data_IF_664150107771
#
_entry.id   IF_664150107771
#
_cell.length_a   1.000
_cell.length_b   1.000
_cell.length_c   1.000
_cell.angle_alpha   90.00
_cell.angle_beta   90.00
_cell.angle_gamma   90.00
#
_symmetry.space_group_name_H-M   'P 1'
#
loop_
_entity.id
_entity.type
_entity.pdbx_description
1 polymer ?
#
# COMPACT_ATOMS: atom_id res chain seq x y z
N UNK A 1 -10.08 -16.89 -8.98
CA UNK A 1 -9.11 -16.38 -8.16
C UNK A 1 -9.65 -15.64 -7.29
N UNK A 2 -9.08 -15.50 -5.96
CA UNK A 2 -9.87 -14.69 -4.75
C UNK A 2 -9.69 -13.37 -5.28
N UNK A 3 -10.64 -12.40 -4.91
CA UNK A 3 -10.85 -10.72 -5.40
C UNK A 3 -10.01 -10.42 -3.91
N UNK A 4 -8.97 -9.37 -3.86
CA UNK A 4 -8.66 -8.52 -3.06
C UNK A 4 -9.34 -7.06 -3.10
N UNK A 5 -9.91 -6.52 -2.56
CA UNK A 5 -10.39 -4.52 -3.12
C UNK A 5 -9.75 -4.26 -1.89
N UNK A 6 -8.80 -3.10 -2.34
CA UNK A 6 -8.51 -2.18 -1.01
C UNK A 6 -9.47 -1.79 -0.58
N UNK A 7 -9.40 -2.20 1.43
CA UNK A 7 -10.03 -0.76 2.11
C UNK A 7 -9.50 0.13 2.35
N UNK A 8 -10.01 1.62 1.66
CA UNK A 8 -9.67 2.46 2.14
C UNK A 8 -9.88 3.36 3.55
N UNK A 9 -10.82 2.93 3.63
CA UNK A 9 -11.79 2.91 5.16
C UNK A 9 -11.24 1.89 6.48
N UNK A 10 -10.45 1.19 6.05
CA UNK A 10 -9.50 0.26 7.01
C UNK A 10 -8.28 1.39 7.50
N UNK A 11 -7.46 1.54 6.27
CA UNK A 11 -6.46 2.21 6.49
C UNK A 11 -6.37 3.83 6.79
N UNK A 12 -7.66 4.52 6.79
CA UNK A 12 -8.11 5.67 7.55
C UNK A 12 -8.02 5.83 8.83
N UNK A 13 -9.11 4.50 9.03
CA UNK A 13 -9.47 3.91 10.85
C UNK A 13 -8.16 3.83 11.18
N UNK A 14 -7.26 3.33 10.76
CA UNK A 14 -5.74 2.85 11.12
C UNK A 14 -5.23 4.35 11.47
N UNK A 15 -4.87 5.00 10.60
CA UNK A 15 -4.47 6.31 10.74
C UNK A 15 -4.90 7.46 11.66
N UNK A 16 -6.27 7.76 12.20
CA UNK A 16 -7.09 8.00 12.94
C UNK A 16 -6.42 7.71 14.37
N UNK A 17 -6.22 6.17 14.53
CA UNK A 17 -5.07 5.73 15.65
C UNK A 17 -3.94 5.99 15.80
N UNK A 18 -3.07 6.29 15.24
CA UNK A 18 -1.55 6.25 14.52
C UNK A 18 -0.70 6.82 16.46
N UNK A 19 -0.13 6.34 17.30
CA UNK A 19 0.44 6.67 18.10
C UNK A 19 1.34 7.09 17.66
N UNK A 20 2.30 8.36 17.92
CA UNK A 20 3.17 9.26 18.15
C UNK A 20 4.52 8.57 18.51
N UNK A 21 4.83 8.17 17.93
CA UNK A 21 6.47 7.81 18.43
C UNK A 21 8.11 8.16 17.58
N UNK A 22 9.33 8.20 18.04
CA UNK A 22 10.22 8.64 18.16
C UNK A 22 10.63 8.07 16.43
N UNK A 23 10.82 7.07 16.07
CA UNK A 23 11.35 5.88 15.04
C UNK A 23 10.61 6.34 13.80
N UNK A 24 10.95 6.81 12.58
CA UNK A 24 10.58 7.73 11.62
C UNK A 24 9.72 6.32 10.35
N UNK A 25 10.84 5.11 10.44
CA UNK A 25 10.40 4.02 10.08
C UNK A 25 9.51 3.21 10.83
N UNK A 26 8.64 3.40 11.37
CA UNK A 26 7.68 2.66 11.98
C UNK A 26 6.41 3.57 12.08
N UNK A 27 5.15 3.04 11.48
CA UNK A 27 4.18 3.46 12.15
C UNK A 27 2.64 2.27 13.60
N UNK A 28 2.74 2.78 14.20
CA UNK A 28 1.86 2.33 15.49
C UNK A 28 1.03 2.73 15.36
N UNK A 29 -0.17 2.23 15.18
CA UNK A 29 -1.55 1.94 15.91
C UNK A 29 -2.06 1.64 17.06
N UNK A 30 -2.94 2.13 18.31
CA UNK A 30 -3.42 1.95 19.33
C UNK A 30 -4.88 1.80 19.36
N UNK A 31 -5.07 0.50 19.02
CA UNK A 31 -6.57 -0.48 18.62
C UNK A 31 -7.20 -1.41 19.82
N UNK A 32 -8.15 -0.99 20.73
CA UNK A 32 -8.99 -1.75 21.79
C UNK A 32 -7.82 -1.27 23.17
N UNK A 33 -6.87 -0.36 23.19
CA UNK A 33 -6.20 -0.42 24.19
C UNK A 33 -4.65 -1.10 23.81
N UNK A 34 -4.34 -1.76 22.80
CA UNK A 34 -3.08 -2.43 22.18
C UNK A 34 -2.46 -1.70 21.40
N UNK A 35 -1.25 -1.69 21.14
CA UNK A 35 -0.50 -1.01 20.36
C UNK A 35 -0.14 -2.23 19.33
N UNK A 36 0.09 -1.86 18.27
CA UNK A 36 0.34 -3.30 16.49
C UNK A 36 1.20 -1.70 16.03
N UNK A 37 2.43 -2.49 15.95
CA UNK A 37 3.66 -2.42 15.03
C UNK A 37 3.66 -2.51 13.51
N UNK A 38 3.89 -1.47 12.79
CA UNK A 38 4.35 -2.00 11.31
C UNK A 38 5.62 -1.14 10.73
N UNK A 39 6.33 -2.35 10.65
CA UNK A 39 7.73 -1.81 10.13
C UNK A 39 8.30 -2.63 8.55
N UNK A 40 9.39 -2.41 8.43
CA UNK A 40 10.27 -3.37 7.26
C UNK A 40 9.96 -4.34 7.41
N UNK A 41 9.86 -5.23 8.65
CA UNK A 41 9.84 -6.58 8.29
C UNK A 41 8.29 -6.79 8.55
N UNK A 42 7.38 -6.27 8.54
CA UNK A 42 6.20 -6.91 9.08
C UNK A 42 5.81 -6.54 7.34
N UNK A 43 6.51 -5.79 6.40
CA UNK A 43 6.40 -5.04 4.84
C UNK A 43 6.82 -6.33 4.39
N UNK A 44 7.85 -6.88 4.81
CA UNK A 44 8.36 -8.11 4.29
C UNK A 44 8.00 -9.70 4.31
N UNK A 45 7.60 -9.76 5.45
CA UNK A 45 6.95 -10.55 5.62
C UNK A 45 5.97 -10.73 4.84
N UNK A 46 5.08 -9.96 5.20
CA UNK A 46 3.85 -9.98 4.22
C UNK A 46 3.89 -9.75 2.62
N UNK A 47 4.81 -9.04 2.09
CA UNK A 47 4.68 -8.64 0.55
C UNK A 47 6.13 -10.09 -0.25
N UNK A 48 6.94 -10.38 0.59
CA UNK A 48 8.32 -11.18 -0.07
C UNK A 48 9.27 -10.33 -0.70
N UNK A 49 8.98 -8.98 -0.45
CA UNK A 49 9.88 -8.16 -1.31
C UNK A 49 11.16 -7.88 -0.38
N UNK A 50 11.90 -7.91 -0.15
CA UNK A 50 13.31 -8.03 0.39
C UNK A 50 14.24 -6.12 1.19
N UNK A 51 13.57 -6.23 1.88
CA UNK A 51 13.47 -4.58 2.46
C UNK A 51 15.16 -4.44 3.06
N UNK A 52 16.01 -5.27 2.92
CA UNK A 52 17.36 -4.98 3.75
C UNK A 52 18.07 -5.36 2.76
N UNK A 53 18.50 -5.65 1.60
CA UNK A 53 19.25 -6.12 0.45
C UNK A 53 20.20 -4.48 0.09
N UNK A 54 20.97 -4.93 -0.70
CA UNK A 54 22.03 -3.47 -1.29
C UNK A 54 21.18 -2.50 -1.82
N UNK A 55 21.06 -1.49 -1.80
CA UNK A 55 20.07 -0.48 -2.25
C UNK A 55 20.82 0.32 -3.01
N UNK A 56 22.28 0.19 -3.72
CA UNK A 56 23.13 1.15 -4.08
C UNK A 56 22.93 1.19 -5.75
N UNK A 57 22.13 2.34 -6.00
CA UNK A 57 21.97 3.01 -7.12
C UNK A 57 22.72 2.77 -8.14
N UNK A 58 24.30 3.32 -7.52
CA UNK A 58 24.82 3.06 -8.97
C UNK A 58 25.48 1.72 -9.35
N UNK A 59 25.15 1.00 -9.30
CA UNK A 59 25.05 -1.07 -9.56
C UNK A 59 24.93 -0.68 -10.80
N UNK A 60 23.71 0.22 -10.92
CA UNK A 60 22.60 -0.20 -12.31
C UNK A 60 22.94 1.13 -13.36
N UNK A 61 23.78 1.81 -13.06
CA UNK A 61 23.64 3.26 -14.30
C UNK A 61 24.02 2.72 -15.27
N UNK A 62 23.31 3.11 -16.46
CA UNK A 62 23.77 3.31 -17.85
C UNK A 62 24.23 4.11 -18.65
N UNK A 63 25.43 4.04 -19.35
CA UNK A 63 25.11 4.81 -20.70
C UNK A 63 24.29 5.09 -21.01
N UNK A 64 23.40 3.96 -22.40
CA UNK A 64 22.72 3.95 -22.65
C UNK A 64 21.69 3.02 -22.25
N UNK A 65 20.54 3.05 -22.76
CA UNK A 65 18.65 2.57 -22.04
C UNK A 65 17.84 2.32 -22.95
N UNK A 66 17.89 1.14 -23.88
CA UNK A 66 17.59 0.71 -24.79
C UNK A 66 16.20 0.81 -24.77
N UNK A 67 15.44 0.24 -23.36
CA UNK A 67 13.90 0.68 -23.10
C UNK A 67 13.24 2.03 -23.79
N UNK A 68 14.11 3.28 -23.16
CA UNK A 68 13.41 4.36 -23.15
C UNK A 68 13.87 4.68 -24.86
N UNK A 69 14.73 4.28 -25.62
CA UNK A 69 15.36 4.62 -26.89
C UNK A 69 13.86 3.72 -27.80
N UNK A 70 13.81 2.64 -27.95
CA UNK A 70 12.57 2.09 -28.35
C UNK A 70 11.10 2.38 -27.83
N UNK A 71 10.49 2.82 -26.52
CA UNK A 71 9.36 2.81 -25.97
C UNK A 71 8.55 4.57 -26.02
N UNK A 72 9.71 5.18 -25.44
CA UNK A 72 9.93 6.54 -25.16
C UNK A 72 10.31 7.69 -26.49
N UNK A 73 10.59 7.16 -27.45
CA UNK A 73 11.40 7.98 -28.35
C UNK A 73 10.50 9.36 -28.48
N UNK A 74 11.01 10.22 -28.36
CA UNK A 74 10.42 11.44 -28.13
C UNK A 74 9.58 11.95 -27.31
N UNK A 75 9.19 11.37 -26.19
CA UNK A 75 8.76 11.66 -25.07
C UNK A 75 9.51 12.78 -24.13
N UNK A 76 8.86 14.03 -23.60
CA UNK A 76 9.97 14.64 -23.19
C UNK A 76 9.95 14.57 -21.52
N UNK A 77 8.88 13.78 -21.15
CA UNK A 77 9.07 13.30 -19.89
C UNK A 77 8.42 12.26 -19.73
N UNK A 78 8.78 11.38 -18.89
CA UNK A 78 8.50 9.90 -18.65
C UNK A 78 7.91 9.69 -17.41
N UNK A 79 6.54 10.21 -17.02
CA UNK A 79 5.39 10.00 -16.05
C UNK A 79 4.91 8.38 -15.82
N UNK A 80 3.79 8.20 -15.35
CA UNK A 80 2.81 7.13 -15.08
C UNK A 80 2.21 7.53 -16.33
N UNK A 81 1.46 8.31 -16.82
CA UNK A 81 0.60 8.28 -17.76
C UNK A 81 1.52 7.82 -19.28
N UNK A 82 2.74 8.38 -19.53
CA UNK A 82 3.99 7.70 -20.54
C UNK A 82 3.98 6.28 -21.00
N UNK A 83 3.99 5.77 -19.24
CA UNK A 83 4.15 3.89 -19.12
C UNK A 83 3.14 3.83 -19.51
N UNK A 84 2.04 3.82 -19.02
CA UNK A 84 0.57 3.01 -19.47
C UNK A 84 0.09 3.41 -21.32
N UNK A 85 0.33 4.51 -21.40
CA UNK A 85 0.24 4.62 -22.73
C UNK A 85 1.08 3.90 -23.76
N UNK A 86 2.37 3.20 -23.15
CA UNK A 86 3.57 2.66 -23.87
C UNK A 86 3.30 1.70 -23.75
N UNK A 87 2.50 0.87 -22.53
CA UNK A 87 2.34 -0.42 -22.26
C UNK A 87 0.93 -1.21 -22.99
N UNK A 88 -0.09 0.28 -22.73
CA UNK A 88 -0.75 -0.13 -23.70
C UNK A 88 -1.01 -0.17 -25.23
N UNK A 89 -0.11 0.55 -25.41
CA UNK A 89 0.48 0.77 -26.67
C UNK A 89 0.90 -0.48 -27.84
N UNK A 90 1.11 -1.27 -26.69
CA UNK A 90 2.32 -2.06 -26.98
C UNK A 90 3.82 -1.61 -27.98
N UNK A 91 4.48 -0.39 -27.60
CA UNK A 91 5.23 0.29 -28.21
C UNK A 91 6.94 -0.56 -28.25
N UNK A 92 6.83 -1.86 -27.50
CA UNK A 92 8.12 -2.59 -28.18
C UNK A 92 7.96 -3.39 -29.42
N UNK A 93 6.77 -3.36 -29.87
CA UNK A 93 6.55 -3.88 -31.28
C UNK A 93 6.47 -5.20 -31.34
N UNK A 94 7.35 -6.37 -31.57
CA UNK A 94 7.86 -7.31 -31.41
C UNK A 94 8.78 -8.19 -30.70
N UNK A 95 9.28 -7.18 -30.26
CA UNK A 95 10.42 -7.58 -29.44
C UNK A 95 10.17 -7.92 -27.88
N UNK A 96 10.30 -9.11 -28.01
CA UNK A 96 9.64 -9.64 -26.27
C UNK A 96 10.65 -9.49 -25.38
N UNK A 97 11.85 -9.01 -25.61
CA UNK A 97 12.80 -8.46 -24.53
C UNK A 97 12.52 -7.62 -23.54
N UNK A 98 12.27 -6.33 -24.67
CA UNK A 98 11.62 -5.12 -24.12
C UNK A 98 10.42 -5.09 -23.73
N UNK A 99 9.23 -5.82 -24.50
CA UNK A 99 8.28 -6.00 -23.57
C UNK A 99 8.19 -6.73 -22.34
N UNK A 100 9.06 -7.41 -22.07
CA UNK A 100 9.02 -7.87 -20.69
C UNK A 100 9.71 -6.91 -19.67
N UNK A 101 10.79 -6.06 -20.34
CA UNK A 101 11.43 -5.22 -19.35
C UNK A 101 10.16 -3.60 -19.58
N UNK A 102 9.15 -3.34 -20.20
CA UNK A 102 8.08 -2.89 -20.39
C UNK A 102 7.12 -2.75 -19.10
N UNK A 103 6.69 -4.52 -19.33
CA UNK A 103 5.69 -5.04 -18.35
C UNK A 103 6.28 -4.81 -16.66
N UNK A 104 7.59 -5.11 -16.82
CA UNK A 104 8.27 -4.64 -15.29
C UNK A 104 8.26 -3.56 -14.91
N UNK A 105 8.80 -2.48 -15.90
CA UNK A 105 8.37 -0.64 -15.57
C UNK A 105 7.10 -0.76 -15.20
N UNK A 106 6.24 -0.99 -15.79
CA UNK A 106 4.78 -0.48 -15.53
C UNK A 106 4.10 -0.96 -13.75
N UNK A 107 4.61 -2.48 -13.78
CA UNK A 107 4.47 -2.83 -12.46
C UNK A 107 4.96 -1.96 -11.38
N UNK A 108 6.37 -1.87 -11.36
CA UNK A 108 7.28 -1.25 -10.28
C UNK A 108 7.30 0.20 -10.23
N UNK A 109 6.11 0.74 -11.51
CA UNK A 109 5.67 2.17 -11.16
C UNK A 109 4.45 2.04 -10.94
N UNK A 110 3.42 1.55 -11.41
CA UNK A 110 1.84 1.35 -10.99
C UNK A 110 1.14 0.87 -9.52
N UNK A 111 2.87 -0.07 -9.45
CA UNK A 111 1.83 -1.11 -7.92
C UNK A 111 2.79 -1.17 -6.73
N UNK A 112 4.32 -1.08 -7.05
CA UNK A 112 5.05 -0.85 -6.00
C UNK A 112 5.33 0.30 -5.45
N UNK A 113 5.75 1.16 -6.42
CA UNK A 113 5.96 2.66 -5.56
C UNK A 113 4.68 3.82 -5.92
N UNK A 114 3.61 3.07 -6.48
CA UNK A 114 2.49 3.78 -6.97
C UNK A 114 2.70 5.55 -6.39
N UNK A 115 3.58 6.36 -7.08
CA UNK A 115 3.90 7.57 -7.21
C UNK A 115 2.57 8.50 -7.93
N UNK A 116 2.66 9.84 -7.48
CA UNK A 116 1.53 10.65 -8.03
C UNK A 116 1.96 10.69 -9.31
N UNK A 117 0.78 10.48 -10.70
CA UNK A 117 1.18 10.69 -12.10
C UNK A 117 1.47 11.59 -12.74
N UNK A 118 1.89 12.45 -11.83
CA UNK A 118 2.62 13.42 -12.91
C UNK A 118 4.03 13.50 -12.62
N UNK A 119 4.71 12.34 -11.56
CA UNK A 119 6.08 12.57 -11.11
C UNK A 119 6.95 11.59 -12.22
N UNK A 120 7.84 12.73 -12.70
CA UNK A 120 8.60 11.90 -13.47
C UNK A 120 9.67 10.44 -12.77
N UNK A 121 9.36 9.28 -13.53
CA UNK A 121 10.65 8.16 -13.18
C UNK A 121 11.91 8.49 -13.26
N UNK A 122 12.45 8.35 -12.07
CA UNK A 122 13.89 8.17 -11.88
C UNK A 122 14.51 7.69 -13.24
N UNK A 123 15.55 8.18 -13.20
CA UNK A 123 16.58 7.81 -14.59
C UNK A 123 16.85 6.07 -13.67
N UNK A 124 17.10 6.20 -12.67
CA UNK A 124 17.80 5.09 -11.97
C UNK A 124 16.70 3.88 -12.38
N UNK A 125 15.52 3.75 -12.48
CA UNK A 125 14.61 3.10 -12.42
C UNK A 125 14.12 2.90 -13.94
N UNK A 126 14.47 3.37 -14.55
CA UNK A 126 14.64 3.24 -16.26
C UNK A 126 15.97 2.28 -16.75
N UNK A 127 16.98 3.01 -15.96
CA UNK A 127 18.52 1.73 -15.91
C UNK A 127 18.79 0.35 -15.45
N UNK A 128 17.80 0.57 -14.21
CA UNK A 128 17.77 -0.87 -13.38
C UNK A 128 16.74 -2.00 -14.39
N UNK A 129 15.63 -1.38 -14.95
CA UNK A 129 15.05 -2.26 -15.65
C UNK A 129 15.86 -2.69 -17.22
N UNK A 130 15.80 -1.68 -16.98
CA UNK A 130 17.30 -1.53 -19.35
C UNK A 130 18.20 -3.06 -19.00
N UNK A 131 18.73 -2.73 -17.48
CA UNK A 131 19.75 -3.54 -17.72
C UNK A 131 19.47 -5.23 -17.34
N UNK A 132 18.13 -5.54 -17.09
CA UNK A 132 16.85 -6.62 -16.59
C UNK A 132 17.93 -6.85 -15.29
N UNK A 133 18.20 -6.62 -14.54
CA UNK A 133 18.74 -7.21 -12.95
C UNK A 133 17.88 -6.58 -12.18
N UNK A 134 16.24 -5.91 -12.29
CA UNK A 134 15.31 -5.26 -11.03
C UNK A 134 15.50 -6.52 -10.44
N UNK A 135 15.79 -7.68 -10.16
CA UNK A 135 15.74 -8.73 -9.09
C UNK A 135 16.74 -8.36 -8.13
N UNK A 136 17.99 -8.07 -8.47
CA UNK A 136 18.57 -7.51 -7.70
C UNK A 136 18.61 -6.26 -6.60
N UNK A 137 17.62 -5.76 -6.69
CA UNK A 137 17.66 -3.58 -6.02
C UNK A 137 16.63 -4.22 -5.12
N UNK A 138 16.58 -3.92 -3.73
CA UNK A 138 16.06 -3.70 -2.76
C UNK A 138 14.63 -3.01 -3.00
N UNK A 139 13.78 -3.76 -3.93
CA UNK A 139 12.10 -2.57 -3.96
C UNK A 139 11.26 -3.19 -3.07
N UNK A 140 11.77 -3.68 -2.09
CA UNK A 140 10.75 -3.42 -0.56
C UNK A 140 11.35 -2.44 -0.10
N UNK A 141 12.77 -1.83 0.23
CA UNK A 141 12.60 -0.74 1.19
C UNK A 141 12.05 0.19 0.11
N UNK A 142 12.47 0.52 -0.83
CA UNK A 142 11.72 1.26 -1.73
C UNK A 142 10.14 2.05 -1.38
N UNK A 143 9.69 0.79 -1.97
CA UNK A 143 8.12 0.61 -1.75
C UNK A 143 7.76 0.82 -0.10
N UNK A 144 8.15 0.30 0.84
CA UNK A 144 8.20 0.32 2.02
C UNK A 144 8.00 2.05 2.58
N UNK A 145 9.54 2.32 2.33
CA UNK A 145 9.39 3.57 3.09
C UNK A 145 8.34 4.55 1.96
N UNK A 146 8.03 5.02 0.82
CA UNK A 146 7.17 5.21 -0.03
C UNK A 146 5.77 5.49 0.48
N UNK A 147 5.46 3.82 0.73
CA UNK A 147 4.16 4.00 1.76
C UNK A 147 4.03 4.65 3.14
N UNK A 148 5.20 4.11 3.83
CA UNK A 148 5.20 4.97 5.52
C UNK A 148 5.05 6.32 5.48
N UNK A 149 6.05 6.78 4.53
CA UNK A 149 5.66 8.45 4.16
C UNK A 149 4.48 8.97 3.89
N UNK A 150 3.79 7.64 3.04
CA UNK A 150 2.22 8.64 2.64
C UNK A 150 1.05 8.57 3.83
N UNK A 151 1.82 7.76 4.93
CA UNK A 151 0.68 7.25 5.91
C UNK A 151 0.74 8.17 7.56
N UNK A 152 2.35 8.04 7.88
CA UNK A 152 2.56 8.95 9.08
C UNK A 152 2.16 10.23 8.97
N UNK A 153 1.79 10.73 10.26
CA UNK A 153 1.37 11.75 10.45
C UNK A 153 0.26 12.62 9.49
N UNK A 154 -0.38 11.70 8.64
CA UNK A 154 -0.93 12.32 7.74
C UNK A 154 -2.22 13.15 8.00
N UNK A 155 -3.09 12.43 9.31
CA UNK A 155 -4.27 13.54 9.74
C UNK A 155 -3.99 14.39 10.65
N UNK A 156 -2.81 14.78 11.04
CA UNK A 156 -2.39 15.63 11.90
C UNK A 156 -2.07 16.96 10.70
N UNK A 157 -1.13 16.49 9.85
CA UNK A 157 -1.14 17.26 8.78
C UNK A 157 -2.48 17.75 7.82
N UNK A 158 -3.40 17.27 7.65
CA UNK A 158 -4.24 17.25 7.35
C UNK A 158 -5.35 18.09 8.22
N UNK A 159 -5.23 18.49 9.35
CA UNK A 159 -6.00 18.76 10.25
C UNK A 159 -5.17 20.60 10.20
N UNK A 160 -3.86 20.25 10.30
CA UNK A 160 -3.60 21.64 10.02
C UNK A 160 -3.47 22.58 8.55
N UNK A 161 -3.76 22.08 7.93
CA UNK A 161 -3.91 22.51 6.27
C UNK A 161 -5.53 23.03 6.36
N UNK A 162 -5.97 21.92 7.23
CA UNK A 162 -7.84 22.99 6.88
C UNK A 162 -7.95 23.99 8.06
N UNK A 163 -7.27 23.93 9.49
CA UNK A 163 -6.85 24.78 9.96
C UNK A 163 -6.55 26.62 8.97
N UNK A 164 -5.60 26.26 8.74
CA UNK A 164 -4.26 27.55 7.75
C UNK A 164 -5.61 27.72 6.58
N UNK A 165 -6.46 26.96 6.27
CA UNK A 165 -7.36 27.59 5.20
C UNK A 165 -8.35 28.20 5.08
N UNK A 166 -9.24 27.66 6.80
CA UNK A 166 -10.21 28.05 7.08
C UNK A 166 -10.22 29.54 8.00
N UNK A 167 -8.59 29.53 8.46
CA UNK A 167 -7.81 31.14 8.52
C UNK A 167 -8.06 32.14 7.54
N UNK A 168 -7.75 31.49 6.17
CA UNK A 168 -7.93 32.48 4.61
C UNK A 168 -9.69 32.67 4.38
N UNK A 169 -10.46 31.83 4.32
CA UNK A 169 -11.59 32.03 3.86
C UNK A 169 -11.58 31.05 3.03
N UNK A 170 -10.83 30.02 2.97
CA UNK A 170 -10.85 28.65 2.02
C UNK A 170 -11.34 27.41 2.53
N UNK A 171 -11.82 26.84 1.52
CA UNK A 171 -12.55 25.31 1.54
C UNK A 171 -10.82 24.51 1.09
N UNK A 172 -11.52 23.41 2.59
CA UNK A 172 -9.98 22.36 2.55
C UNK A 172 -10.69 21.04 2.05
N UNK A 173 -10.54 20.55 0.89
CA UNK A 173 -10.98 19.23 0.28
C UNK A 173 -10.38 17.91 1.20
N UNK A 174 -9.64 17.77 2.08
CA UNK A 174 -8.90 17.12 2.91
C UNK A 174 -9.14 15.43 2.41
N UNK A 175 -8.04 15.43 1.18
CA UNK A 175 -7.67 14.63 0.60
C UNK A 175 -6.20 13.65 0.94
N UNK A 176 -5.86 12.59 0.88
CA UNK A 176 -4.54 12.28 0.76
C UNK A 176 -4.34 11.22 0.44
N UNK A 177 -3.10 10.50 -0.55
CA UNK A 177 -2.82 9.55 -1.48
C UNK A 177 -1.81 9.11 -0.78
N UNK A 178 -2.66 7.53 -1.00
CA UNK A 178 -1.67 6.20 -0.48
C UNK A 178 -0.66 5.65 -1.35
N UNK A 179 0.57 5.92 -0.96
CA UNK A 179 1.63 5.72 -1.96
C UNK A 179 2.12 4.54 -1.86
N UNK A 180 3.46 4.51 -2.81
CA UNK A 180 4.29 3.02 -2.42
C UNK A 180 3.10 2.07 -2.25
N UNK A 181 3.34 0.83 -1.47
CA UNK A 181 2.31 -0.75 -2.01
C UNK A 181 1.50 -0.80 -0.42
N UNK A 182 -0.20 0.28 -0.45
CA UNK A 182 -0.88 0.31 0.37
C UNK A 182 -2.06 -1.02 1.02
N UNK A 183 -1.43 -1.83 0.40
CA UNK A 183 -2.15 -3.03 0.11
C UNK A 183 -1.26 -4.54 1.45
N UNK A 184 -0.24 -3.88 1.78
CA UNK A 184 0.59 -4.39 2.59
C UNK A 184 0.27 -3.66 3.98
N UNK A 185 -0.23 -2.66 3.87
CA UNK A 185 -0.60 -2.05 5.29
C UNK A 185 -2.00 -2.96 5.64
N UNK A 186 -2.82 -2.82 4.29
CA UNK A 186 -4.45 -3.51 4.74
C UNK A 186 -4.19 -5.39 5.11
N UNK A 187 -3.18 -5.56 4.61
CA UNK A 187 -2.88 -6.99 4.94
C UNK A 187 -2.01 -7.41 6.52
N UNK A 188 -1.47 -6.30 6.74
CA UNK A 188 -1.27 -6.11 8.15
C UNK A 188 -1.73 -6.27 9.19
N UNK A 189 -2.89 -5.02 8.98
CA UNK A 189 -4.13 -5.30 9.99
C UNK A 189 -5.26 -6.51 10.19
N UNK A 190 -4.98 -7.16 8.82
CA UNK A 190 -6.06 -8.52 8.47
C UNK A 190 -4.95 -9.38 9.55
N UNK A 191 -3.89 -9.95 9.29
CA UNK A 191 -3.21 -10.46 10.22
C UNK A 191 -2.91 -10.06 11.59
N UNK A 192 -3.16 -8.96 12.11
CA UNK A 192 -2.85 -8.44 13.48
C UNK A 192 -4.15 -8.67 13.88
N UNK A 193 -5.47 -8.51 13.57
CA UNK A 193 -6.58 -8.75 13.77
C UNK A 193 -7.56 -9.42 13.44
N UNK A 194 -7.65 -10.72 14.15
CA UNK A 194 -8.42 -11.67 13.74
C UNK A 194 -10.08 -11.08 13.54
N UNK A 195 -10.48 -10.78 14.28
CA UNK A 195 -11.95 -10.55 13.98
C UNK A 195 -12.04 -9.68 13.07
N UNK A 196 -11.06 -9.22 12.07
CA UNK A 196 -11.55 -9.09 10.66
C UNK A 196 -11.56 -10.00 9.38
N UNK A 197 -11.66 -11.40 10.01
CA UNK A 197 -11.75 -12.52 9.49
C UNK A 197 -13.55 -12.86 9.44
N UNK A 198 -13.80 -13.41 8.44
CA UNK A 198 -15.25 -13.71 7.82
C UNK A 198 -16.29 -12.18 8.18
N UNK A 199 -15.60 -11.04 8.40
CA UNK A 199 -16.43 -9.85 8.66
C UNK A 199 -16.19 -9.32 7.39
N UNK A 200 -14.82 -8.81 6.50
CA UNK A 200 -14.06 -8.05 6.04
C UNK A 200 -13.44 -9.02 5.34
N UNK A 201 -12.83 -9.67 5.39
CA UNK A 201 -12.04 -10.88 4.77
C UNK A 201 -12.04 -11.99 5.14
N UNK A 202 -11.12 -12.47 4.15
CA UNK A 202 -11.29 -14.28 4.24
C UNK A 202 -9.60 -14.54 3.95
N UNK A 203 -9.13 -16.06 4.63
CA UNK A 203 -8.17 -16.54 4.28
C UNK A 203 -8.53 -17.47 3.17
N UNK A 204 -7.60 -17.48 2.11
CA UNK A 204 -8.31 -18.28 1.28
C UNK A 204 -6.47 -19.10 0.65
N UNK A 205 -5.52 -19.13 1.82
CA UNK A 205 -4.63 -19.87 1.61
C UNK A 205 -3.54 -20.14 2.73
N UNK A 206 -2.03 -20.31 2.29
CA UNK A 206 -0.84 -20.49 3.30
C UNK A 206 0.04 -20.33 2.60
N UNK A 207 0.47 -19.49 1.54
CA UNK A 207 1.23 -19.38 0.68
C UNK A 207 1.89 -18.51 1.36
N UNK A 208 3.80 -18.16 0.84
CA UNK A 208 4.32 -17.40 1.27
C UNK A 208 4.31 -16.82 -0.22
N UNK A 209 4.84 -15.24 -0.05
CA UNK A 209 4.71 -14.24 1.32
C UNK A 209 2.97 -14.55 1.58
N UNK A 210 3.06 -13.71 2.87
CA UNK A 210 1.86 -13.69 3.13
C UNK A 210 0.27 -13.17 2.31
N UNK A 211 0.53 -12.04 1.53
CA UNK A 211 -0.14 -11.31 0.82
C UNK A 211 -0.88 -12.03 -0.09
N UNK A 212 -0.52 -13.32 -0.36
CA UNK A 212 -1.34 -14.17 -1.33
C UNK A 212 -2.89 -14.92 -0.49
N UNK A 213 -2.53 -14.73 0.76
CA UNK A 213 -3.42 -15.41 1.91
C UNK A 213 -4.90 -15.07 1.48
N UNK A 214 -5.04 -13.63 0.93
CA UNK A 214 -6.29 -13.06 1.63
C UNK A 214 -7.05 -12.62 0.15
N UNK A 215 -8.63 -12.43 0.80
CA UNK A 215 -9.27 -12.14 -0.13
C UNK A 215 -10.24 -11.55 1.10
N UNK A 216 -10.87 -10.69 0.24
CA UNK A 216 -12.05 -9.86 0.71
C UNK A 216 -13.63 -10.42 0.64
N UNK A 217 -14.14 -10.77 1.91
CA UNK A 217 -15.24 -11.00 1.68
C UNK A 217 -16.71 -10.55 1.05
N UNK A 218 -16.46 -8.96 0.96
CA UNK A 218 -17.64 -8.15 0.23
C UNK A 218 -16.79 -7.94 -0.80
N UNK A 219 -16.61 -7.61 -2.24
CA UNK A 219 -15.78 -7.26 -3.40
C UNK A 219 -16.79 -5.86 -4.00
N UNK A 220 -17.75 -6.08 -3.68
CA UNK A 220 -18.85 -4.94 -4.58
C UNK A 220 -18.85 -3.63 -3.45
N UNK A 221 -18.41 -3.88 -2.77
CA UNK A 221 -18.78 -2.23 -1.56
C UNK A 221 -17.81 -2.58 -1.01
N UNK A 222 -16.92 -0.80 -0.71
CA UNK A 222 -16.04 -0.81 -0.14
C UNK A 222 -16.62 -0.91 2.16
N UNK A 223 -16.53 -1.28 2.91
CA UNK A 223 -16.93 -1.12 4.02
C UNK A 223 -17.44 0.48 4.43
N UNK A 224 -18.10 0.90 5.14
CA UNK A 224 -18.37 2.15 5.67
C UNK A 224 -17.51 2.56 6.71
N UNK A 225 -16.93 3.41 7.12
CA UNK A 225 -16.54 3.70 8.65
C UNK A 225 -17.27 3.35 10.04
N UNK A 226 -18.60 3.31 9.21
CA UNK A 226 -19.68 2.81 10.45
C UNK A 226 -19.69 1.59 10.83
N UNK A 227 -19.42 0.76 9.57
CA UNK A 227 -19.47 -0.71 9.56
C UNK A 227 -18.28 -1.12 10.28
N UNK A 228 -17.08 -0.23 10.10
CA UNK A 228 -15.98 -1.25 10.65
C UNK A 228 -15.59 -0.56 11.99
N UNK A 229 -16.22 0.55 12.24
CA UNK A 229 -16.29 1.44 14.02
C UNK A 229 -17.46 0.41 14.87
N UNK A 230 -18.23 -0.28 14.21
CA UNK A 230 -19.27 -1.13 14.96
C UNK A 230 -18.49 -2.20 15.18
N UNK A 231 -17.94 -2.89 13.82
CA UNK A 231 -17.85 -3.92 13.86
C UNK A 231 -16.02 -4.65 14.23
N UNK A 232 -15.65 -3.41 14.37
CA UNK A 232 -14.25 -3.78 14.89
C UNK A 232 -13.73 -2.83 15.38
N UNK A 233 -13.29 -1.37 15.42
CA UNK A 233 -13.25 -0.73 16.57
C UNK A 233 -13.65 -0.38 17.66
N UNK A 234 -14.81 -0.53 17.75
CA UNK A 234 -16.00 -0.46 19.16
C UNK A 234 -15.77 -1.81 20.31
N UNK A 235 -15.37 -2.90 19.38
CA UNK A 235 -15.21 -4.08 20.48
C UNK A 235 -13.95 -4.31 21.13
N UNK A 236 -14.49 -4.94 22.03
CA UNK A 236 -13.95 -4.80 23.36
C UNK A 236 -12.41 -6.17 22.76
N UNK A 237 -11.24 -5.59 23.31
CA UNK A 237 -9.46 -6.45 23.31
C UNK A 237 -10.18 -7.74 22.85
N UNK A 238 -10.80 -8.40 24.04
CA UNK A 238 -11.09 -9.96 24.06
C UNK A 238 -11.71 -10.70 22.84
N UNK A 239 -12.44 -9.71 22.19
CA UNK A 239 -13.26 -10.29 21.04
C UNK A 239 -12.37 -9.94 20.01
N UNK A 240 -11.51 -8.75 19.67
CA UNK A 240 -10.28 -8.69 18.39
C UNK A 240 -9.34 -9.38 18.32
N UNK A 241 -9.24 -9.71 19.81
CA UNK A 241 -7.52 -10.88 19.55
C UNK A 241 -6.72 -9.83 19.03
N UNK A 242 -6.36 -8.85 19.49
CA UNK A 242 -4.88 -8.04 18.61
C UNK A 242 -3.44 -8.78 18.87
N UNK A 243 -3.00 -8.92 17.65
CA UNK A 243 -1.65 -9.55 17.88
C UNK A 243 -0.74 -8.96 17.50
N UNK A 244 0.96 -8.33 17.29
CA UNK A 244 1.77 -8.43 16.71
C UNK A 244 1.83 -9.67 15.87
N UNK A 245 2.59 -9.35 14.81
CA UNK A 245 2.46 -10.43 14.05
C UNK A 245 4.24 -11.14 14.17
N UNK A 246 3.98 -12.46 13.60
CA UNK A 246 5.45 -12.84 13.90
C UNK A 246 5.58 -14.13 12.57
N UNK A 247 6.82 -14.02 12.26
CA UNK A 247 7.38 -15.39 11.10
C UNK A 247 6.89 -16.60 11.43
N UNK A 248 6.50 -17.79 10.70
CA UNK A 248 6.56 -19.01 10.87
C UNK A 248 8.33 -19.33 11.15
N UNK A 249 8.30 -20.80 11.30
CA UNK A 249 9.82 -21.01 10.59
C UNK A 249 10.15 -21.59 8.90
N UNK A 250 8.85 -21.61 8.50
CA UNK A 250 9.20 -22.05 7.12
C UNK A 250 8.93 -20.34 6.54
N UNK A 251 8.50 -19.29 7.01
CA UNK A 251 8.86 -18.22 6.70
C UNK A 251 9.83 -17.47 7.01
N UNK A 252 10.60 -17.83 7.88
CA UNK A 252 12.21 -17.59 8.00
C UNK A 252 13.32 -18.02 7.34
N UNK A 253 13.52 -19.82 7.27
CA UNK A 253 13.89 -20.30 6.30
C UNK A 253 13.68 -19.57 4.58
N UNK A 254 12.22 -19.49 4.20
CA UNK A 254 12.35 -19.08 2.81
C UNK A 254 12.51 -17.80 2.23
N UNK A 255 11.88 -16.53 3.78
CA UNK A 255 12.49 -15.58 3.40
C UNK A 255 14.21 -14.85 3.89
N UNK A 256 14.89 -15.69 4.18
CA UNK A 256 15.87 -15.40 5.07
C UNK A 256 15.93 -14.42 6.26
N UNK A 257 14.94 -14.52 6.77
CA UNK A 257 14.43 -13.66 8.18
C UNK A 257 15.35 -13.64 9.01
N UNK A 258 16.51 -13.96 9.06
CA UNK A 258 17.37 -14.60 10.17
C UNK A 258 17.83 -13.02 11.07
N UNK A 259 17.92 -12.70 12.60
CA UNK A 259 18.22 -11.69 13.05
C UNK A 259 17.27 -10.49 12.93
N UNK A 260 15.78 -10.70 11.97
CA UNK A 260 14.80 -9.79 11.91
C UNK A 260 13.70 -10.74 13.00
N UNK A 261 13.12 -9.59 13.65
CA UNK A 261 12.08 -10.25 14.49
C UNK A 261 12.18 -10.99 15.57
N UNK A 262 14.36 -10.07 15.91
CA UNK A 262 14.65 -10.30 17.31
C UNK A 262 13.38 -10.39 18.60
N UNK A 263 13.16 -11.41 19.63
CA UNK A 263 12.77 -11.55 20.58
C UNK A 263 12.91 -9.95 21.58
N UNK A 264 12.67 -8.55 21.20
CA UNK A 264 12.14 -7.53 21.62
C UNK A 264 11.23 -7.97 22.55
N UNK A 265 10.90 -8.15 23.83
CA UNK A 265 9.96 -8.01 24.60
C UNK A 265 9.68 -6.58 24.83
N UNK A 266 8.84 -6.65 23.49
CA UNK A 266 7.84 -5.70 23.28
C UNK A 266 6.74 -5.60 24.38
N UNK A 267 7.35 -4.82 25.77
CA UNK A 267 6.10 -4.98 26.88
C UNK A 267 4.91 -4.43 25.72
N UNK A 268 3.79 -5.60 25.98
CA UNK A 268 2.47 -5.38 25.74
C UNK A 268 1.52 -3.95 25.51
N UNK A 269 2.51 -3.19 26.43
CA UNK A 269 1.85 -1.78 26.83
C UNK A 269 2.35 -0.91 26.08
N UNK A 270 3.24 -0.87 25.33
CA UNK A 270 3.80 -0.07 24.13
C UNK A 270 4.36 1.14 24.69
N UNK A 271 4.61 1.70 26.07
CA UNK A 271 5.34 2.70 26.76
C UNK A 271 6.74 2.57 27.18
N UNK A 272 7.57 2.68 26.43
CA UNK A 272 9.16 2.84 26.62
C UNK A 272 8.56 3.90 28.43
N UNK A 273 8.87 3.47 28.94
CA UNK A 273 9.27 4.25 30.23
C UNK A 273 10.00 5.39 30.34
N UNK A 274 9.77 6.06 29.93
CA UNK A 274 10.34 7.54 30.07
C UNK A 274 9.72 8.28 31.63
N UNK A 275 10.19 7.81 32.91
CA UNK A 275 10.15 8.38 33.94
C UNK A 275 10.05 10.19 34.02
N UNK A 276 8.85 10.56 34.05
CA UNK A 276 8.40 12.53 34.41
C UNK A 276 8.41 11.66 35.82
N UNK A 277 9.09 12.73 36.52
CA UNK A 277 9.35 12.98 37.84
C UNK A 277 8.24 14.07 37.90
N UNK A 278 7.35 14.59 38.44
CA UNK A 278 6.63 15.48 39.39
C UNK A 278 6.07 16.74 38.82
N UNK A 279 5.06 17.01 39.07
CA UNK A 279 4.22 17.89 38.88
C UNK A 279 2.70 17.98 39.05
N UNK A 280 2.62 18.15 40.88
CA UNK A 280 0.81 18.27 41.15
C UNK A 280 0.62 19.58 40.68
N UNK A 281 -0.42 19.71 39.74
CA UNK A 281 -1.67 20.86 40.27
C UNK A 281 -2.64 20.71 39.76
N UNK A 282 -3.51 21.10 40.58
CA UNK A 282 -5.03 20.87 40.35
C UNK A 282 -5.86 21.78 39.52
N UNK A 283 -7.25 21.17 39.16
CA UNK A 283 -8.18 21.54 39.01
C UNK A 283 -8.63 22.59 38.05
N UNK A 284 -9.22 22.69 36.47
CA UNK A 284 -10.29 23.28 36.36
C UNK A 284 -10.35 23.44 34.58
N UNK A 285 -10.60 22.20 33.92
CA UNK A 285 -11.11 22.68 32.74
C UNK A 285 -12.57 21.95 31.88
N UNK A 286 -13.22 20.80 32.87
CA UNK A 286 -14.23 20.22 32.53
C UNK A 286 -15.06 20.35 31.02
N UNK A 287 -15.14 21.78 31.35
CA UNK A 287 -16.18 22.31 30.03
C UNK A 287 -15.58 22.78 29.12
N UNK A 288 -14.23 23.06 28.35
CA UNK A 288 -13.47 23.44 27.90
C UNK A 288 -13.87 22.43 26.58
N UNK A 289 -12.75 21.12 27.78
CA UNK A 289 -12.82 19.51 26.58
C UNK A 289 -14.10 19.19 26.12
N UNK A 290 -15.51 19.68 26.70
CA UNK A 290 -16.47 18.98 25.96
C UNK A 290 -16.53 19.93 24.98
N UNK A 291 -16.68 20.96 24.95
CA UNK A 291 -16.93 22.03 23.98
C UNK A 291 -16.22 21.83 22.32
N UNK A 292 -14.86 21.23 23.23
CA UNK A 292 -13.77 20.65 21.88
C UNK A 292 -14.30 19.77 20.98
N UNK A 293 -14.49 18.83 22.04
CA UNK A 293 -15.02 17.34 21.54
C UNK A 293 -16.25 17.67 20.50
N UNK A 294 -17.06 18.16 21.12
CA UNK A 294 -18.09 18.62 20.17
C UNK A 294 -18.27 19.38 19.31
N UNK A 295 -17.54 20.26 18.91
CA UNK A 295 -16.68 20.84 18.00
C UNK A 295 -16.41 19.93 16.73
N UNK A 296 -14.79 19.19 17.40
CA UNK A 296 -14.58 17.85 16.51
C UNK A 296 -15.09 16.97 16.44
N UNK A 297 -16.77 16.52 16.57
CA UNK A 297 -17.28 15.83 16.71
C UNK A 297 -18.22 16.46 15.60
N UNK A 298 -18.75 17.36 15.21
CA UNK A 298 -19.66 18.23 14.14
C UNK A 298 -19.06 18.65 12.80
N UNK A 299 -17.36 18.48 13.29
CA UNK A 299 -16.38 18.67 11.59
C UNK A 299 -16.33 17.58 11.53
N UNK A 300 -16.28 15.93 12.02
CA UNK A 300 -16.18 14.86 11.59
C UNK A 300 -17.27 14.79 10.83
N UNK A 301 -18.67 14.99 11.24
CA UNK A 301 -19.78 15.06 10.84
C UNK A 301 -20.01 15.47 9.27
N UNK A 302 -19.97 16.80 9.41
CA UNK A 302 -19.84 17.90 8.09
C UNK A 302 -19.01 17.45 6.81
N UNK A 303 -17.51 16.69 7.34
CA UNK A 303 -16.28 15.80 6.43
C UNK A 303 -17.26 14.32 5.52
N UNK A 304 -18.58 14.35 6.15
CA UNK A 304 -18.65 12.84 5.79
C UNK A 304 -19.65 13.26 4.45
N UNK A 305 -20.30 14.07 4.20
CA UNK A 305 -21.41 14.68 3.23
C UNK A 305 -20.39 14.75 1.95
N UNK A 306 -19.02 15.64 2.25
CA UNK A 306 -18.25 16.17 0.80
C UNK A 306 -17.53 15.16 0.42
N UNK A 307 -17.03 13.73 0.92
CA UNK A 307 -16.45 12.39 0.95
C UNK A 307 -17.10 11.79 -0.22
N UNK A 308 -18.56 11.94 0.23
CA UNK A 308 -19.79 10.76 -0.67
C UNK A 308 -19.27 11.18 -2.53
N UNK A 309 -19.51 12.39 -2.08
CA UNK A 309 -19.86 13.66 -3.94
C UNK A 309 -18.16 13.36 -4.63
N UNK A 310 -17.48 13.28 -3.86
CA UNK A 310 -15.99 13.09 -4.24
C UNK A 310 -15.84 11.47 -4.85
N UNK A 311 -16.30 10.79 -3.95
CA UNK A 311 -16.33 9.11 -4.02
C UNK A 311 -17.16 8.67 -5.26
N UNK A 312 -18.38 9.47 -6.09
CA UNK A 312 -19.22 9.68 -6.68
C UNK A 312 -18.37 10.23 -8.43
N UNK A 313 -17.99 10.96 -8.12
CA UNK A 313 -17.18 11.29 -9.39
C UNK A 313 -16.02 10.18 -9.51
N UNK A 314 -15.14 10.29 -8.55
CA UNK A 314 -14.14 9.20 -8.76
C UNK A 314 -14.68 7.47 -9.41
N UNK A 315 -15.61 7.26 -9.07
CA UNK A 315 -16.56 6.38 -9.28
C UNK A 315 -16.49 6.37 -10.84
N UNK A 316 -16.93 7.22 -11.38
CA UNK A 316 -16.96 7.40 -13.19
C UNK A 316 -15.55 7.26 -13.70
N UNK A 317 -14.95 8.06 -12.93
CA UNK A 317 -13.57 7.90 -13.52
C UNK A 317 -12.96 6.46 -13.37
N UNK A 318 -13.34 6.11 -12.79
CA UNK A 318 -12.59 4.65 -12.92
C UNK A 318 -13.14 3.37 -13.89
N UNK A 319 -14.71 3.29 -13.55
CA UNK A 319 -15.13 2.47 -14.44
C UNK A 319 -15.21 2.68 -16.29
N UNK A 320 -14.50 4.15 -16.27
CA UNK A 320 -14.30 4.03 -17.84
C UNK A 320 -13.07 3.40 -17.57
N UNK A 321 -11.80 3.39 -17.18
CA UNK A 321 -10.58 3.08 -17.13
C UNK A 321 -10.72 1.26 -17.22
N UNK A 322 -11.51 1.01 -16.47
CA UNK A 322 -11.83 -0.68 -15.90
C UNK A 322 -12.00 -1.32 -17.18
N UNK A 323 -12.94 -0.87 -18.09
CA UNK A 323 -13.27 -1.52 -19.32
C UNK A 323 -11.70 -1.67 -20.49
N UNK A 324 -11.36 -0.23 -20.44
CA UNK A 324 -9.63 -0.49 -21.38
C UNK A 324 -8.58 -1.69 -20.62
N UNK A 325 -8.39 -1.33 -19.51
CA UNK A 325 -7.84 -2.61 -19.11
C UNK A 325 -8.01 -4.22 -18.92
N UNK A 326 -9.51 -4.62 -18.67
CA UNK A 326 -9.79 -5.72 -19.11
C UNK A 326 -9.70 -6.18 -20.30
N UNK A 327 -9.96 -5.37 -21.41
CA UNK A 327 -9.56 -5.82 -23.27
C UNK A 327 -8.49 -6.14 -22.83
N UNK A 328 -7.16 -5.23 -22.27
CA UNK A 328 -5.70 -5.83 -22.21
C UNK A 328 -5.39 -7.00 -21.89
N UNK A 329 -6.11 -6.90 -20.39
CA UNK A 329 -5.96 -8.56 -20.12
C UNK A 329 -6.25 -9.65 -20.51
N UNK A 330 -7.39 -9.17 -21.29
CA UNK A 330 -7.63 -10.45 -22.33
C UNK A 330 -6.59 -10.94 -23.34
N UNK A 331 -6.30 -9.74 -24.11
CA UNK A 331 -5.47 -9.88 -24.94
C UNK A 331 -3.81 -10.32 -24.96
N UNK A 332 -3.36 -9.51 -23.62
CA UNK A 332 -2.08 -10.14 -22.96
C UNK A 332 -2.41 -12.06 -22.33
N UNK A 333 -3.94 -12.19 -22.16
CA UNK A 333 -3.83 -13.76 -21.49
C UNK A 333 -3.80 -14.68 -22.81
N UNK A 334 -4.67 -14.39 -24.14
CA UNK A 334 -4.67 -14.82 -25.04
C UNK A 334 -3.01 -15.29 -25.66
N UNK A 335 -2.40 -14.11 -25.99
CA UNK A 335 -0.82 -13.85 -25.75
C UNK A 335 -0.33 -15.06 -24.90
N UNK A 336 -0.40 -15.10 -23.99
CA UNK A 336 0.79 -16.18 -22.73
C UNK A 336 -0.15 -17.48 -22.96
N UNK A 337 -0.93 -17.88 -23.01
CA UNK A 337 -0.90 -19.28 -23.55
C UNK A 337 -1.14 -19.29 -24.83
N UNK A 338 -0.87 -19.01 -25.98
CA UNK A 338 -0.07 -18.93 -27.52
C UNK A 338 1.76 -19.13 -26.71
N UNK A 339 2.29 -18.45 -26.57
CA UNK A 339 3.52 -19.12 -25.41
C UNK A 339 3.98 -20.46 -24.68
N UNK A 340 2.27 -20.40 -23.92
CA UNK A 340 2.54 -22.01 -23.14
C UNK A 340 2.93 -23.01 -23.97
N UNK A 341 2.99 -22.98 -25.25
CA UNK A 341 3.93 -24.10 -25.49
C UNK A 341 5.45 -24.52 -26.10
N UNK A 342 6.01 -23.60 -25.58
CA UNK A 342 7.45 -23.92 -25.22
C UNK A 342 8.01 -23.76 -23.59
N UNK A 343 8.20 -24.64 -23.47
CA UNK A 343 9.06 -24.27 -21.83
C UNK A 343 10.66 -23.84 -22.34
N UNK A 344 10.88 -22.85 -21.49
CA UNK A 344 12.03 -22.22 -21.47
C UNK A 344 11.73 -21.46 -19.60
N UNK A 345 12.76 -21.98 -18.71
CA UNK A 345 13.18 -21.09 -17.59
C UNK A 345 12.80 -19.24 -17.52
N UNK A 346 13.02 -19.01 -18.37
CA UNK A 346 12.46 -17.53 -18.28
C UNK A 346 10.70 -17.05 -18.36
N UNK A 347 10.42 -17.97 -19.03
CA UNK A 347 8.33 -18.26 -19.48
C UNK A 347 7.74 -18.63 -17.88
N UNK A 348 8.79 -19.51 -16.96
CA UNK A 348 8.59 -20.17 -15.90
C UNK A 348 8.52 -18.60 -14.76
N UNK A 349 9.49 -17.66 -14.81
CA UNK A 349 9.63 -16.05 -14.34
C UNK A 349 8.53 -15.27 -14.84
N UNK A 350 8.20 -15.17 -16.32
CA UNK A 350 7.44 -14.54 -16.60
C UNK A 350 5.80 -15.04 -16.38
N UNK A 351 5.37 -16.42 -16.13
CA UNK A 351 4.42 -16.69 -15.86
C UNK A 351 4.28 -16.52 -14.06
N UNK A 352 5.02 -16.48 -13.58
CA UNK A 352 5.33 -16.23 -12.31
C UNK A 352 5.29 -14.55 -11.64
N UNK A 353 5.80 -13.83 -12.96
CA UNK A 353 5.22 -12.27 -12.50
C UNK A 353 3.83 -11.90 -13.09
N UNK A 354 3.62 -12.92 -13.88
CA UNK A 354 2.13 -12.47 -14.58
C UNK A 354 1.20 -13.15 -13.83
N UNK A 355 1.75 -14.31 -13.00
CA UNK A 355 0.20 -14.78 -12.13
C UNK A 355 0.27 -13.60 -10.90
N UNK A 356 1.66 -12.96 -10.94
CA UNK A 356 1.88 -11.94 -9.62
C UNK A 356 1.32 -11.08 -10.15
N UNK A 357 1.29 -10.49 -11.19
CA UNK A 357 0.83 -9.35 -12.21
C UNK A 357 -0.97 -9.34 -11.84
N UNK A 358 -1.17 -11.00 -12.39
CA UNK A 358 -2.65 -11.02 -12.66
C UNK A 358 -3.58 -11.05 -11.39
N UNK A 359 -2.89 -11.36 -10.25
CA UNK A 359 -3.65 -11.54 -9.14
C UNK A 359 -3.26 -10.30 -8.01
N UNK A 360 -2.25 -9.16 -8.41
CA UNK A 360 -2.39 -8.38 -8.05
C UNK A 360 -2.85 -6.82 -8.84
N UNK A 361 -2.92 -7.27 -10.40
CA UNK A 361 -3.73 -6.19 -11.28
C UNK A 361 -5.65 -6.41 -11.70
N UNK A 362 -5.41 -7.52 -11.06
CA UNK A 362 -7.14 -7.31 -10.87
C UNK A 362 -7.54 -7.31 -9.55
N UNK A 363 -6.32 -7.20 -8.96
CA UNK A 363 -6.44 -6.83 -7.11
C UNK A 363 -6.60 -5.34 -7.28
N UNK A 364 -6.26 -4.62 -7.80
CA UNK A 364 -5.64 -3.50 -8.21
C UNK A 364 -7.27 -2.54 -8.54
N UNK A 365 -7.40 -3.22 -9.91
CA UNK A 365 -8.63 -2.42 -10.76
C UNK A 365 -10.02 -2.46 -9.90
N UNK A 366 -9.74 -3.49 -8.85
CA UNK A 366 -11.45 -3.38 -8.16
C UNK A 366 -11.09 -2.42 -6.90
N UNK A 367 -9.96 -1.61 -6.73
CA UNK A 367 -9.75 -0.76 -5.34
C UNK A 367 -10.26 0.26 -5.98
N UNK A 368 -10.13 0.81 -7.11
CA UNK A 368 -10.44 1.87 -7.52
C UNK A 368 -12.04 2.56 -7.85
N UNK A 369 -12.47 1.04 -7.82
CA UNK A 369 -14.00 1.34 -8.08
C UNK A 369 -14.87 1.17 -6.91
#
# INVERSE_FOLDING_TARGET
>A
MPEFVFYSQVVHSLLLREVLQPNPKEFWAKVAGRCIRFSAEEFYLISGLDCFGDCNKLLFSQETNQLVETCFRGVKTIDHKAIEDAFLGSRWGLDESIGLKMAVLYFIQCFLLSNTPDKEVSRFVLDVVDSGRWDEYCWGRESFELTIDSFKGRIEHGIIMKNRKAEKGCQYDGWYRALGCPWVFTVWFYECCPAMVNSFCKRVSSSIPRILNWSNTIVTKNPTLRDLKGKIFDLPLEKLKIKNMRPTDEERQQLQLDGLFLDESIDERGVAKQSFEGGSSSKKSDSADIDWMKSKLEMLISNQSSLVEDFISLRCFVDFNFKSVMTVIKDIQEKVNAIHRRPSDEVFILILLFRFFYIFFLKFLYCFI
#
